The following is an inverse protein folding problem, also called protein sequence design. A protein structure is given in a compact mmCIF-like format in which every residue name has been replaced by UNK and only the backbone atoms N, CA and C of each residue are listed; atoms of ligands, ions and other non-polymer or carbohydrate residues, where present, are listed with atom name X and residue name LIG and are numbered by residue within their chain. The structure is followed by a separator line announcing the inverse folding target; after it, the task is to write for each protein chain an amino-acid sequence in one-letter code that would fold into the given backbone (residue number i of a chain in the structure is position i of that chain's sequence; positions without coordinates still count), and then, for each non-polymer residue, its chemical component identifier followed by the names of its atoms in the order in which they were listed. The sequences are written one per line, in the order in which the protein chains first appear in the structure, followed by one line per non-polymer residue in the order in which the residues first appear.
data_IF_275847369522
#
_entry.id   IF_275847369522
#
_cell.length_a   1.000
_cell.length_b   1.000
_cell.length_c   1.000
_cell.angle_alpha   90.00
_cell.angle_beta   90.00
_cell.angle_gamma   90.00
#
_symmetry.space_group_name_H-M   'P 1'
#
loop_
_entity.id
_entity.type
_entity.pdbx_description
1 polymer ?
#
# COMPACT_ATOMS: atom_id res chain seq x y z
N UNK A 1 18.32 -18.83 -2.97
CA UNK A 1 18.04 -17.16 -2.96
C UNK A 1 16.92 -16.83 -2.89
N UNK A 2 16.51 -17.03 -4.49
CA UNK A 2 14.77 -16.30 -4.79
C UNK A 2 14.02 -16.95 -3.74
N UNK A 3 13.56 -18.30 -3.29
CA UNK A 3 12.26 -18.12 -2.61
C UNK A 3 12.20 -17.61 -0.91
N UNK A 4 13.66 -17.17 -0.67
CA UNK A 4 13.82 -16.21 0.63
C UNK A 4 13.34 -14.96 0.08
N UNK A 5 13.76 -14.23 -1.48
CA UNK A 5 13.86 -13.00 -1.83
C UNK A 5 12.35 -12.79 -1.28
N UNK A 6 11.84 -13.89 -2.01
CA UNK A 6 9.88 -14.12 -2.59
C UNK A 6 9.18 -14.12 -1.34
N UNK A 7 9.68 -14.46 -0.12
CA UNK A 7 9.20 -14.23 0.75
C UNK A 7 9.28 -13.26 1.67
N UNK A 8 10.63 -12.65 1.34
CA UNK A 8 11.00 -11.21 2.12
C UNK A 8 9.85 -10.05 1.61
N UNK A 9 9.82 -10.23 0.16
CA UNK A 9 8.53 -9.62 -0.62
C UNK A 9 7.36 -9.16 -0.54
N UNK A 10 7.10 -10.62 0.14
CA UNK A 10 5.57 -10.72 0.13
C UNK A 10 5.52 -10.11 1.69
N UNK A 11 6.10 -10.40 2.86
CA UNK A 11 6.61 -9.95 4.39
C UNK A 11 6.46 -8.49 4.31
N UNK A 12 7.38 -7.90 3.67
CA UNK A 12 7.53 -6.65 3.56
C UNK A 12 6.50 -5.89 2.95
N UNK A 13 5.97 -6.23 1.42
CA UNK A 13 5.09 -5.34 0.97
C UNK A 13 3.43 -5.80 1.68
N UNK A 14 2.93 -6.58 2.20
CA UNK A 14 1.88 -7.04 3.35
C UNK A 14 2.13 -6.14 4.41
N UNK A 15 3.60 -5.41 5.23
CA UNK A 15 3.26 -4.91 6.21
C UNK A 15 3.13 -3.80 6.02
N UNK A 16 3.70 -3.69 4.25
CA UNK A 16 3.83 -1.72 4.29
C UNK A 16 1.97 -1.45 3.38
N UNK A 17 1.36 -2.64 3.38
CA UNK A 17 -0.24 -2.18 3.08
C UNK A 17 -0.64 -2.17 4.36
N UNK A 18 -0.54 -2.99 5.37
CA UNK A 18 -0.99 -3.09 6.57
C UNK A 18 -0.79 -1.94 7.35
N UNK A 19 0.06 -1.61 7.09
CA UNK A 19 0.47 -0.14 8.05
C UNK A 19 0.07 0.92 7.13
N UNK A 20 0.12 1.48 5.98
CA UNK A 20 -0.89 1.72 5.16
C UNK A 20 -2.56 2.22 5.37
N UNK A 21 -2.88 0.49 5.88
CA UNK A 21 -4.28 0.52 6.64
C UNK A 21 -4.62 1.02 7.52
N UNK A 22 -3.76 0.93 8.63
CA UNK A 22 -3.67 0.61 10.27
C UNK A 22 -3.37 1.78 10.82
N UNK A 23 -2.03 2.26 10.21
CA UNK A 23 -1.16 3.39 11.04
C UNK A 23 -1.91 4.76 11.47
N UNK A 24 -3.23 4.98 10.97
CA UNK A 24 -3.58 6.25 11.38
C UNK A 24 -4.44 5.88 12.78
N UNK A 25 -4.32 4.70 13.45
CA UNK A 25 -5.38 4.65 14.60
C UNK A 25 -4.25 4.93 15.80
N UNK A 26 -3.14 5.06 15.89
CA UNK A 26 -2.22 5.70 16.51
C UNK A 26 -1.65 7.20 16.10
N UNK A 27 -2.29 8.49 17.42
CA UNK A 27 -1.19 9.22 17.08
C UNK A 27 0.07 9.15 16.78
N UNK A 28 0.88 8.53 17.81
CA UNK A 28 2.32 8.12 17.04
C UNK A 28 2.99 8.01 15.53
N UNK A 29 1.77 7.13 14.80
CA UNK A 29 2.20 6.72 13.23
C UNK A 29 1.52 7.57 12.16
N UNK A 30 0.50 8.30 12.91
CA UNK A 30 -0.31 9.32 12.15
C UNK A 30 0.93 9.67 10.84
N UNK A 31 1.80 10.86 11.39
CA UNK A 31 2.54 11.62 10.53
C UNK A 31 3.61 10.44 9.45
N UNK A 32 3.81 9.37 9.73
CA UNK A 32 4.78 8.53 9.21
C UNK A 32 4.01 7.49 8.45
N UNK A 33 2.59 7.22 8.95
CA UNK A 33 1.78 6.73 7.78
C UNK A 33 1.29 7.57 6.84
N UNK A 34 0.70 9.06 7.10
CA UNK A 34 0.47 10.10 5.94
C UNK A 34 1.80 10.04 5.07
N UNK A 35 3.15 9.85 5.67
CA UNK A 35 4.11 10.09 4.59
C UNK A 35 4.29 8.61 3.37
N UNK A 36 4.01 7.61 3.98
CA UNK A 36 3.97 5.96 3.36
C UNK A 36 3.03 6.01 2.52
N UNK A 37 1.82 6.57 2.73
CA UNK A 37 0.42 7.02 1.95
C UNK A 37 0.74 7.85 0.84
N UNK A 38 1.75 9.14 1.17
CA UNK A 38 1.88 9.29 0.13
C UNK A 38 2.63 9.25 -1.36
N UNK A 39 3.65 8.26 -0.45
CA UNK A 39 4.69 7.66 -1.62
C UNK A 39 4.20 6.63 -2.29
N UNK A 40 3.10 5.99 -1.81
CA UNK A 40 2.49 5.06 -2.72
C UNK A 40 1.59 5.82 -3.44
N UNK A 41 0.89 6.57 -3.44
CA UNK A 41 -0.05 7.59 -3.77
C UNK A 41 1.19 7.96 -5.30
N UNK A 42 2.12 8.28 -4.79
CA UNK A 42 3.04 9.20 -5.60
C UNK A 42 3.41 7.84 -6.72
N UNK A 43 3.83 6.80 -6.13
CA UNK A 43 4.26 5.68 -7.15
C UNK A 43 3.31 5.35 -7.98
N UNK A 44 1.83 5.52 -7.81
CA UNK A 44 0.86 4.71 -8.21
C UNK A 44 0.58 5.42 -9.51
N UNK A 45 0.46 6.95 -8.97
CA UNK A 45 0.00 8.23 -10.21
C UNK A 45 0.65 8.68 -10.67
N UNK A 46 2.32 9.06 -10.17
CA UNK A 46 3.34 9.65 -10.81
C UNK A 46 4.07 8.56 -11.64
N UNK A 47 4.57 7.39 -10.98
CA UNK A 47 5.25 6.62 -11.95
C UNK A 47 4.49 5.88 -12.93
N UNK A 48 2.85 5.86 -11.94
CA UNK A 48 2.17 5.08 -13.38
C UNK A 48 1.53 6.00 -14.57
N UNK A 49 1.73 7.10 -14.75
CA UNK A 49 1.90 8.04 -15.82
C UNK A 49 2.77 7.66 -16.82
N UNK A 50 4.39 6.59 -16.55
CA UNK A 50 4.91 6.81 -17.38
C UNK A 50 4.97 5.13 -17.42
N UNK A 51 4.62 4.06 -16.27
CA UNK A 51 4.85 2.27 -16.68
C UNK A 51 3.51 2.33 -16.20
N UNK A 52 2.32 2.36 -15.94
CA UNK A 52 0.46 2.45 -15.88
C UNK A 52 0.21 2.59 -14.42
N UNK A 53 -0.74 2.35 -14.39
CA UNK A 53 -1.64 3.07 -13.64
C UNK A 53 -1.47 2.13 -12.20
N UNK A 54 -1.12 2.45 -10.96
CA UNK A 54 -0.77 1.20 -10.12
C UNK A 54 0.16 0.68 -10.06
N UNK A 55 1.80 1.04 -10.93
CA UNK A 55 2.61 0.80 -10.83
C UNK A 55 3.32 0.76 -9.52
N UNK A 56 3.78 0.18 -8.82
CA UNK A 56 5.13 -0.44 -7.44
C UNK A 56 6.02 -0.70 -8.31
N UNK A 57 7.52 -0.48 -7.86
CA UNK A 57 8.56 -1.20 -8.15
C UNK A 57 8.79 -2.07 -6.90
N UNK A 58 8.31 -2.11 -5.58
CA UNK A 58 8.57 -3.58 -5.26
C UNK A 58 7.82 -4.56 -5.59
N UNK A 59 6.57 -3.73 -6.02
CA UNK A 59 5.48 -4.94 -7.07
C UNK A 59 6.07 -5.97 -7.97
N UNK A 60 6.92 -4.38 -9.12
CA UNK A 60 7.61 -5.00 -10.30
C UNK A 60 9.28 -5.82 -9.74
N UNK A 61 9.92 -5.50 -9.05
CA UNK A 61 10.87 -6.32 -8.49
C UNK A 61 10.26 -7.39 -8.22
N UNK A 62 9.33 -7.90 -7.15
CA UNK A 62 8.54 -8.90 -6.70
C UNK A 62 8.06 -10.04 -8.06
N UNK A 63 7.29 -9.99 -8.61
CA UNK A 63 7.37 -10.39 -9.65
C UNK A 63 8.48 -10.84 -11.16
N UNK A 64 9.39 -10.12 -10.77
CA UNK A 64 10.37 -10.30 -11.14
C UNK A 64 11.37 -11.88 -10.71
N UNK A 65 11.02 -11.50 -9.42
CA UNK A 65 11.85 -12.77 -8.31
C UNK A 65 10.75 -13.97 -8.78
N UNK A 66 9.68 -13.67 -8.86
CA UNK A 66 8.35 -15.07 -8.60
C UNK A 66 8.58 -15.41 -9.77
N UNK A 67 8.73 -14.58 -11.25
CA UNK A 67 8.91 -15.42 -12.80
C UNK A 67 10.14 -16.31 -12.77
N UNK A 68 11.32 -16.17 -12.18
CA UNK A 68 12.53 -16.61 -12.19
C UNK A 68 12.33 -17.90 -11.26
N UNK A 69 11.11 -18.12 -10.59
CA UNK A 69 10.55 -19.14 -9.81
C UNK A 69 9.67 -19.79 -10.61
N UNK A 70 9.31 -19.38 -11.90
CA UNK A 70 8.07 -20.61 -12.26
C UNK A 70 6.90 -19.94 -11.95
N UNK A 71 6.61 -18.90 -11.03
CA UNK A 71 4.89 -18.66 -10.88
C UNK A 71 4.84 -18.18 -11.60
N UNK A 72 2.81 -18.74 -11.84
CA UNK A 72 2.12 -17.77 -12.78
C UNK A 72 0.97 -16.72 -12.12
N UNK A 73 1.63 -15.11 -12.02
CA UNK A 73 1.16 -14.82 -11.41
C UNK A 73 -0.03 -13.82 -11.38
N UNK A 74 -0.82 -12.98 -10.64
CA UNK A 74 -1.82 -12.16 -10.99
C UNK A 74 -1.05 -10.92 -11.51
N UNK A 75 -1.98 -10.16 -12.40
CA UNK A 75 -2.01 -8.92 -12.27
C UNK A 75 -1.59 -7.57 -11.24
N UNK A 76 -2.00 -8.30 -10.00
CA UNK A 76 -2.34 -7.39 -9.28
C UNK A 76 -1.90 -8.03 -7.82
N UNK A 77 -0.91 -7.09 -6.94
CA UNK A 77 -0.56 -7.59 -5.66
C UNK A 77 -1.78 -8.18 -5.09
N UNK A 78 -2.72 -7.33 -4.65
CA UNK A 78 -3.94 -7.31 -3.72
C UNK A 78 -4.65 -8.59 -4.18
N UNK A 79 -4.39 -8.82 -5.71
CA UNK A 79 -5.25 -10.40 -5.93
C UNK A 79 -4.50 -11.45 -5.38
N UNK A 80 -2.45 -11.57 -5.95
CA UNK A 80 -1.99 -12.07 -4.89
C UNK A 80 -2.25 -12.38 -3.51
N UNK A 81 -2.13 -11.35 -2.67
CA UNK A 81 -2.27 -11.69 -1.32
C UNK A 81 -3.90 -12.31 -1.02
N UNK A 82 -4.73 -11.59 -1.74
CA UNK A 82 -6.20 -12.19 -1.35
C UNK A 82 -6.22 -13.70 -1.41
N UNK A 83 -5.68 -14.12 -2.53
CA UNK A 83 -5.52 -15.73 -3.39
C UNK A 83 -4.85 -16.71 -2.02
N UNK A 84 -3.92 -15.62 -1.67
CA UNK A 84 -2.40 -16.90 -0.74
C UNK A 84 -3.23 -16.91 0.71
N UNK A 85 -4.11 -15.70 1.40
CA UNK A 85 -4.50 -15.69 2.32
C UNK A 85 -5.96 -16.51 2.81
N UNK A 86 -6.70 -16.03 1.46
CA UNK A 86 -8.31 -16.49 1.99
C UNK A 86 -8.25 -18.24 0.83
N UNK A 87 -7.10 -18.09 -0.32
CA UNK A 87 -7.68 -19.38 -1.53
C UNK A 87 -8.94 -18.68 -1.95
N UNK A 88 -9.22 -17.24 -2.29
CA UNK A 88 -10.51 -16.64 -3.10
C UNK A 88 -9.67 -16.05 -4.41
N UNK A 89 -9.86 -16.18 -5.50
CA UNK A 89 -9.31 -15.55 -6.51
C UNK A 89 -9.77 -14.69 -7.30
N UNK A 90 -10.40 -13.63 -6.57
CA UNK A 90 -10.54 -12.14 -7.57
C UNK A 90 -10.68 -11.94 -9.12
N UNK A 91 -11.79 -11.43 -9.50
CA UNK A 91 -11.28 -10.60 -10.94
C UNK A 91 -10.43 -8.99 -11.13
N UNK A 92 -9.33 -9.04 -11.46
CA UNK A 92 -7.97 -8.39 -11.53
C UNK A 92 -8.91 -6.77 -11.45
N UNK A 93 -9.72 -6.45 -12.25
CA UNK A 93 -10.02 -5.18 -12.02
C UNK A 93 -11.03 -4.71 -10.94
N UNK A 94 -11.64 -5.60 -9.86
CA UNK A 94 -12.42 -5.72 -8.81
C UNK A 94 -11.01 -5.51 -7.45
N UNK A 95 -9.96 -6.48 -7.71
CA UNK A 95 -9.22 -6.12 -6.64
C UNK A 95 -8.81 -4.86 -7.22
N UNK A 96 -8.13 -4.23 -8.23
CA UNK A 96 -7.74 -2.83 -8.40
C UNK A 96 -8.71 -1.90 -8.39
N UNK A 97 -9.98 -1.99 -8.80
CA UNK A 97 -10.95 -1.14 -8.15
C UNK A 97 -10.98 -1.14 -6.11
N UNK A 98 -10.60 -2.25 -5.43
CA UNK A 98 -10.88 -1.98 -3.95
C UNK A 98 -9.25 -1.00 -3.70
N UNK A 99 -8.76 -1.78 -4.00
CA UNK A 99 -7.02 -0.88 -3.92
C UNK A 99 -6.91 0.44 -4.05
N UNK A 100 -7.74 0.71 -5.14
CA UNK A 100 -8.06 2.54 -5.70
C UNK A 100 -9.09 3.02 -4.34
N UNK A 101 -10.00 2.71 -3.58
CA UNK A 101 -11.18 3.09 -3.07
C UNK A 101 -10.63 3.12 -1.76
N UNK A 102 -10.01 2.06 -1.09
CA UNK A 102 -8.87 1.92 0.25
C UNK A 102 -7.91 3.09 0.14
N UNK A 103 -7.59 3.10 -0.63
CA UNK A 103 -6.09 4.17 -0.87
C UNK A 103 -6.56 5.12 -0.26
N UNK A 104 -7.42 6.00 -1.28
CA UNK A 104 -8.50 7.14 -1.19
C UNK A 104 -9.06 7.35 -0.09
N UNK A 105 -9.83 6.70 0.47
CA UNK A 105 -10.48 6.62 1.62
C UNK A 105 -9.03 6.83 2.64
N UNK A 106 -8.16 5.65 3.25
CA UNK A 106 -7.47 6.12 3.85
C UNK A 106 -6.21 7.27 3.80
N UNK A 107 -6.37 7.60 2.71
CA UNK A 107 -5.54 8.99 2.46
C UNK A 107 -5.89 10.22 3.26
N UNK A 108 -7.86 10.40 2.61
CA UNK A 108 -8.25 11.14 3.08
C UNK A 108 -8.68 11.57 4.55
N UNK A 109 -9.11 10.50 5.44
CA UNK A 109 -8.88 9.88 6.53
C UNK A 109 -7.49 10.61 7.24
N UNK A 110 -6.36 10.28 6.85
CA UNK A 110 -4.75 10.30 7.57
C UNK A 110 -4.82 11.78 7.19
N UNK A 111 -5.14 12.41 6.20
CA UNK A 111 -4.99 13.92 5.92
C UNK A 111 -5.80 15.02 7.29
N UNK A 112 -6.92 13.95 6.95
CA UNK A 112 -8.35 14.87 7.96
C UNK A 112 -7.53 14.53 9.38
N UNK A 113 -7.29 13.66 9.92
CA UNK A 113 -6.50 13.75 11.45
C UNK A 113 -5.42 14.07 11.60
N UNK A 114 -4.28 13.95 10.63
CA UNK A 114 -3.34 14.73 10.72
C UNK A 114 -3.57 16.41 10.94
N UNK A 115 -4.43 17.05 10.27
CA UNK A 115 -5.05 18.74 10.35
C UNK A 115 -5.51 18.88 11.37
N UNK A 116 -6.31 17.76 12.08
CA UNK A 116 -7.00 17.93 13.51
C UNK A 116 -6.12 17.93 14.80
N UNK A 117 -4.79 16.88 14.66
CA UNK A 117 -4.11 17.20 15.47
C UNK A 117 -2.99 17.80 15.23
N UNK A 118 -2.75 18.48 14.37
CA UNK A 118 -2.01 20.49 14.55
C UNK A 118 -2.85 20.74 14.36
N UNK A 119 -4.21 21.33 14.60
CA UNK A 119 -4.81 22.40 15.12
C UNK A 119 -5.13 22.16 16.79
N UNK A 120 -5.39 20.97 17.18
CA UNK A 120 -5.30 21.01 19.16
C UNK A 120 -4.12 21.20 19.36
N UNK A 121 -2.80 21.03 19.00
CA UNK A 121 -1.41 21.33 19.09
C UNK A 121 -1.21 22.85 19.64
N UNK A 122 -1.76 23.67 18.33
CA UNK A 122 -2.05 24.85 18.27
C UNK A 122 -2.44 26.00 19.27
N UNK A 123 -4.05 24.95 19.28
CA UNK A 123 -4.65 25.70 20.49
C UNK A 123 -3.93 25.45 22.01
N UNK A 124 -2.78 24.44 22.25
CA UNK A 124 -2.63 24.29 23.24
C UNK A 124 -1.23 25.56 23.47
N UNK A 125 -0.97 25.71 22.92
CA UNK A 125 0.36 26.26 23.06
C UNK A 125 -0.04 28.10 22.52
N UNK A 126 -0.88 28.39 22.63
CA UNK A 126 -1.39 29.79 22.32
C UNK A 126 -2.48 30.13 23.69
N UNK A 127 -2.46 29.46 24.94
CA UNK A 127 -2.92 29.51 25.89
C UNK A 127 -1.72 29.53 26.75
#
# INVERSE_FOLDING_TARGET
MDPMLDRLFFVFHTAWIAFNCLGWIWRRTRPWQLATVSLTALSWFGLGAWYGWGYCPCTDWHWQVRARLGHDDPPSYIQLLIREVTGIDLRPGLADALAVVILAGVTLLSVVLFARDRRATRATLSC
#
